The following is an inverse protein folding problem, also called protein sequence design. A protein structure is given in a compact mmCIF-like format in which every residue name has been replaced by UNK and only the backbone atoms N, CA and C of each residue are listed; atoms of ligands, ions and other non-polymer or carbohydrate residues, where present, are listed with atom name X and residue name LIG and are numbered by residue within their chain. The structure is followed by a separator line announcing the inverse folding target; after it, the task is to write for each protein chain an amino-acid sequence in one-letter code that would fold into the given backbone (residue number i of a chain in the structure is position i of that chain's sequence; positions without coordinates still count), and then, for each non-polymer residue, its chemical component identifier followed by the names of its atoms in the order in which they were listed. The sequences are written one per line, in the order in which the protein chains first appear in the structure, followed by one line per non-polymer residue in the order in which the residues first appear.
data_IF_864390388591
#
_entry.id   IF_864390388591
#
_cell.length_a   1.000
_cell.length_b   1.000
_cell.length_c   1.000
_cell.angle_alpha   90.00
_cell.angle_beta   90.00
_cell.angle_gamma   90.00
#
_symmetry.space_group_name_H-M   'P 1'
#
loop_
_entity.id
_entity.type
_entity.pdbx_description
1 polymer ?
#
# COMPACT_ATOMS: atom_id res chain seq x y z
N UNK A 1 11.90 -41.16 -32.51
CA UNK A 1 12.73 -40.33 -31.46
C UNK A 1 12.60 -38.57 -31.88
N UNK A 2 12.89 -38.36 -33.15
CA UNK A 2 12.51 -36.77 -33.30
C UNK A 2 11.54 -36.39 -32.92
N UNK A 3 10.19 -36.60 -33.04
CA UNK A 3 9.27 -35.96 -32.49
C UNK A 3 8.75 -35.81 -30.73
N UNK A 4 9.58 -36.71 -30.43
CA UNK A 4 9.45 -36.89 -28.30
C UNK A 4 10.32 -35.86 -28.47
N UNK A 5 11.58 -35.64 -29.08
CA UNK A 5 12.43 -34.29 -28.96
C UNK A 5 11.70 -32.60 -28.98
N UNK A 6 11.19 -32.99 -30.27
CA UNK A 6 10.38 -31.61 -30.66
C UNK A 6 9.49 -31.18 -29.82
N UNK A 7 8.42 -32.18 -29.00
CA UNK A 7 7.76 -32.04 -28.23
C UNK A 7 8.51 -31.21 -26.99
N UNK A 8 9.46 -32.17 -26.49
CA UNK A 8 10.13 -31.61 -25.06
C UNK A 8 10.44 -30.44 -25.44
N UNK A 9 11.44 -29.86 -26.58
CA UNK A 9 11.83 -28.98 -26.75
C UNK A 9 10.48 -27.55 -26.50
N UNK A 10 9.71 -27.79 -26.98
CA UNK A 10 8.34 -26.80 -27.31
C UNK A 10 8.06 -26.53 -25.67
N UNK A 11 7.76 -27.56 -25.24
CA UNK A 11 7.33 -27.42 -23.35
C UNK A 11 8.23 -26.93 -22.55
N UNK A 12 9.35 -27.59 -22.45
CA UNK A 12 10.84 -26.34 -22.45
C UNK A 12 10.43 -24.51 -22.58
N UNK A 13 10.57 -24.57 -23.76
CA UNK A 13 10.24 -23.13 -24.43
C UNK A 13 9.03 -22.67 -23.79
N UNK A 14 8.05 -23.15 -23.97
CA UNK A 14 6.55 -22.61 -23.18
C UNK A 14 6.99 -21.97 -21.49
N UNK A 15 7.27 -23.22 -20.93
CA UNK A 15 7.70 -22.65 -19.76
C UNK A 15 8.60 -22.08 -19.62
N UNK A 16 9.69 -21.60 -19.87
CA UNK A 16 10.42 -20.08 -19.95
C UNK A 16 9.48 -18.86 -20.34
N UNK A 17 8.30 -18.91 -20.83
CA UNK A 17 8.01 -17.99 -21.29
C UNK A 17 6.52 -17.45 -19.93
N UNK A 18 6.66 -18.47 -18.86
CA UNK A 18 5.58 -18.61 -17.70
C UNK A 18 6.15 -17.43 -16.87
N UNK A 19 5.79 -16.32 -17.20
CA UNK A 19 6.24 -14.96 -16.27
C UNK A 19 4.86 -15.67 -14.74
N UNK A 20 5.81 -16.04 -13.90
CA UNK A 20 5.38 -16.24 -12.78
C UNK A 20 5.76 -14.60 -11.96
N UNK A 21 4.83 -13.88 -12.38
CA UNK A 21 4.62 -12.51 -11.69
C UNK A 21 4.29 -12.64 -10.28
N UNK A 22 5.19 -12.74 -8.93
CA UNK A 22 5.22 -13.03 -7.72
C UNK A 22 5.14 -11.26 -7.33
N UNK A 23 3.74 -10.84 -7.32
CA UNK A 23 3.74 -8.97 -6.78
C UNK A 23 4.94 -9.21 -5.25
N UNK A 24 5.76 -7.60 -5.66
CA UNK A 24 6.75 -7.13 -4.99
C UNK A 24 6.11 -6.76 -3.64
N UNK A 25 7.33 -7.16 -2.80
CA UNK A 25 7.25 -7.68 -1.12
C UNK A 25 7.31 -5.83 -0.60
N UNK A 26 6.98 -5.38 0.35
CA UNK A 26 7.79 -4.06 1.31
C UNK A 26 9.28 -4.27 1.21
N UNK A 27 9.24 -2.81 1.10
CA UNK A 27 10.89 -2.58 0.37
C UNK A 27 11.40 -2.89 -1.29
N UNK A 28 10.41 -3.36 -1.54
CA UNK A 28 11.53 -3.80 -3.23
C UNK A 28 10.47 -2.85 -4.35
N UNK A 29 11.66 -2.84 -5.27
CA UNK A 29 11.21 -1.61 -6.43
C UNK A 29 9.75 -1.62 -6.95
N UNK A 30 9.24 -0.59 -7.17
CA UNK A 30 8.05 -1.13 -8.21
C UNK A 30 8.06 0.10 -9.40
N UNK A 31 6.98 0.09 -10.51
CA UNK A 31 6.75 0.89 -11.30
C UNK A 31 5.43 1.79 -10.76
N UNK A 32 4.16 0.89 -10.72
CA UNK A 32 2.84 1.26 -10.42
C UNK A 32 2.23 0.10 -9.02
N UNK A 33 1.21 0.02 -8.80
CA UNK A 33 0.81 -0.21 -7.53
C UNK A 33 0.35 -1.37 -7.86
N UNK A 34 0.36 -2.49 -9.24
CA UNK A 34 -0.11 -3.38 -9.84
C UNK A 34 1.11 -4.02 -9.60
N UNK A 35 2.64 -3.36 -9.48
CA UNK A 35 3.31 -4.29 -9.19
C UNK A 35 3.19 -4.75 -7.84
N UNK A 36 2.67 -4.44 -6.62
CA UNK A 36 3.01 -4.81 -5.40
C UNK A 36 2.16 -5.83 -5.22
N UNK A 37 2.47 -6.25 -3.65
CA UNK A 37 1.64 -7.43 -3.42
C UNK A 37 0.41 -6.57 -2.94
N UNK A 38 -1.11 -7.00 -2.30
CA UNK A 38 -2.14 -7.17 -1.68
C UNK A 38 -1.89 -6.33 -0.36
N UNK A 39 -2.46 -4.69 -0.39
CA UNK A 39 -2.49 -3.65 0.99
C UNK A 39 -0.93 -2.92 0.64
N UNK A 40 -0.24 -3.27 -0.28
CA UNK A 40 1.01 -2.33 -0.61
C UNK A 40 0.94 -1.28 -1.99
N UNK A 41 1.73 -0.18 -1.69
CA UNK A 41 1.71 0.91 -2.56
C UNK A 41 2.60 0.71 -3.23
N UNK A 42 2.86 1.51 -4.96
CA UNK A 42 4.12 1.84 -5.22
C UNK A 42 4.27 3.18 -5.12
N UNK A 43 5.43 3.91 -4.07
CA UNK A 43 5.71 5.33 -3.83
C UNK A 43 7.11 5.41 -3.53
N UNK A 44 7.23 6.85 -3.75
CA UNK A 44 8.97 7.17 -3.30
C UNK A 44 8.55 7.93 -1.99
N UNK A 45 9.10 7.41 -1.23
CA UNK A 45 9.37 7.72 0.44
C UNK A 45 10.82 9.51 -0.12
N UNK A 46 10.28 10.67 -0.80
CA UNK A 46 10.91 12.03 -0.63
C UNK A 46 11.96 12.22 0.57
N UNK A 47 12.01 12.09 1.73
CA UNK A 47 12.12 11.78 3.10
C UNK A 47 13.60 11.03 2.86
N UNK A 48 13.51 10.05 2.05
CA UNK A 48 15.07 8.92 1.91
C UNK A 48 15.65 9.73 1.24
N UNK A 49 15.64 10.70 0.25
CA UNK A 49 16.27 10.99 -0.61
C UNK A 49 16.87 9.95 -1.55
N UNK A 50 16.10 9.12 -2.00
CA UNK A 50 16.02 7.88 -3.04
C UNK A 50 14.80 7.90 -3.44
N UNK A 51 15.49 8.54 -4.88
CA UNK A 51 14.16 8.46 -5.77
C UNK A 51 13.57 6.91 -6.58
N UNK A 52 14.13 6.01 -6.04
CA UNK A 52 13.43 4.92 -6.36
C UNK A 52 12.61 4.56 -5.72
N UNK A 53 11.31 4.74 -6.39
CA UNK A 53 10.01 4.21 -6.03
C UNK A 53 10.22 2.41 -5.31
N UNK A 54 8.98 2.23 -4.24
CA UNK A 54 9.51 1.03 -3.59
C UNK A 54 7.98 0.67 -2.95
N UNK A 55 7.19 -0.96 -2.72
CA UNK A 55 5.95 -0.86 -2.63
C UNK A 55 5.80 -0.81 -0.89
N UNK A 56 5.52 0.38 -0.67
CA UNK A 56 5.41 0.65 0.81
C UNK A 56 3.85 0.11 1.48
N UNK A 57 3.56 -0.11 2.96
CA UNK A 57 2.37 -0.49 3.39
C UNK A 57 1.78 0.84 3.91
N UNK A 58 0.91 0.62 2.99
CA UNK A 58 -0.38 2.08 3.19
C UNK A 58 -1.46 1.40 3.80
N UNK A 59 -1.87 0.05 3.95
CA UNK A 59 -3.05 -0.52 4.22
C UNK A 59 -2.83 -0.84 5.95
N UNK A 60 -3.17 -0.45 7.31
CA UNK A 60 -3.18 -1.05 8.03
C UNK A 60 -4.39 -2.24 8.25
N UNK A 61 -4.10 -3.17 8.70
CA UNK A 61 -5.35 -4.07 8.82
C UNK A 61 -6.04 -3.81 10.05
N UNK A 62 -7.58 -3.82 9.86
CA UNK A 62 -8.21 -3.30 11.28
C UNK A 62 -8.35 -3.67 12.15
N UNK A 63 -7.97 -3.26 13.30
CA UNK A 63 -7.58 -3.91 14.67
C UNK A 63 -9.53 -5.07 15.03
N UNK A 64 -9.83 -4.40 14.59
CA UNK A 64 -11.70 -4.68 15.17
C UNK A 64 -11.91 -6.03 14.07
N UNK A 65 -11.23 -5.92 12.75
CA UNK A 65 -11.41 -7.68 11.76
C UNK A 65 -11.36 -8.85 12.38
N UNK A 66 -10.35 -9.10 14.01
CA UNK A 66 -10.07 -9.92 14.55
C UNK A 66 -11.58 -10.31 15.68
N UNK A 67 -11.82 -9.57 16.59
CA UNK A 67 -12.60 -9.17 17.55
C UNK A 67 -13.14 -7.96 17.66
N UNK A 68 -14.18 -7.49 17.76
CA UNK A 68 -15.36 -6.70 17.80
C UNK A 68 -15.68 -5.49 19.06
N UNK A 69 -15.13 -6.68 20.76
CA UNK A 69 -16.21 -6.49 21.74
C UNK A 69 -15.13 -5.67 23.05
N UNK A 70 -14.09 -5.77 22.57
CA UNK A 70 -12.98 -5.23 23.30
C UNK A 70 -12.91 -3.43 23.32
N UNK A 71 -12.53 -3.35 24.88
CA UNK A 71 -12.00 -1.32 24.62
C UNK A 71 -11.39 -1.04 23.47
N UNK A 72 -11.68 0.50 23.47
CA UNK A 72 -10.79 1.43 22.40
C UNK A 72 -9.83 0.66 22.98
N UNK A 73 -8.88 1.47 24.01
CA UNK A 73 -7.56 0.76 24.82
C UNK A 73 -6.74 -0.20 24.96
N UNK A 74 -7.77 -1.41 24.01
CA UNK A 74 -7.27 -2.92 23.62
C UNK A 74 -6.84 -3.45 22.36
N UNK A 75 -7.08 -2.45 21.17
CA UNK A 75 -6.50 -2.28 19.69
C UNK A 75 -5.57 -1.71 19.86
N UNK A 76 -4.98 -2.40 18.76
CA UNK A 76 -3.34 -1.05 18.15
C UNK A 76 -4.07 -0.17 17.13
N UNK A 77 -3.75 0.90 17.70
CA UNK A 77 -3.84 1.86 16.05
C UNK A 77 -2.83 2.29 15.26
N UNK A 78 -3.06 2.27 14.20
CA UNK A 78 -1.98 3.15 13.19
C UNK A 78 -2.87 4.56 12.93
N UNK A 79 -1.29 5.55 13.61
CA UNK A 79 -1.57 7.00 13.89
C UNK A 79 -1.17 7.79 12.93
N UNK A 80 -0.99 9.08 12.72
CA UNK A 80 -0.46 9.63 12.10
C UNK A 80 0.65 11.04 13.19
N UNK A 81 1.25 11.33 13.29
CA UNK A 81 1.90 12.21 13.91
C UNK A 81 1.53 13.58 13.29
N UNK A 82 1.35 14.70 13.72
CA UNK A 82 1.52 16.10 12.88
C UNK A 82 0.99 15.78 11.39
N UNK A 83 -0.43 15.18 11.36
CA UNK A 83 -1.02 15.01 10.02
C UNK A 83 -1.02 16.10 8.80
N UNK A 84 -1.00 17.00 9.18
CA UNK A 84 -1.62 18.31 8.74
C UNK A 84 -0.15 18.73 7.57
N UNK A 85 1.20 18.30 8.16
CA UNK A 85 2.27 18.57 8.03
C UNK A 85 2.63 17.95 6.44
N UNK A 86 1.75 18.04 5.53
CA UNK A 86 2.00 17.29 4.22
C UNK A 86 3.04 18.47 3.53
N UNK A 87 4.16 17.33 2.88
CA UNK A 87 4.99 18.09 2.00
C UNK A 87 4.09 18.62 0.88
N UNK A 88 4.74 20.05 0.98
CA UNK A 88 4.52 21.03 -0.24
C UNK A 88 2.72 21.53 -0.11
N UNK A 89 2.72 21.13 1.41
CA UNK A 89 0.83 22.19 1.70
C UNK A 89 0.84 23.48 1.72
N UNK A 90 0.27 23.96 1.35
CA UNK A 90 -0.40 25.36 1.44
C UNK A 90 -1.26 25.48 2.78
N UNK A 91 -1.19 26.78 3.44
CA UNK A 91 -2.20 27.83 3.74
C UNK A 91 -3.52 27.74 3.69
N UNK A 92 -4.32 28.11 4.29
CA UNK A 92 -5.73 28.18 3.86
C UNK A 92 -5.94 29.55 2.62
N UNK A 93 -4.79 30.71 2.71
CA UNK A 93 -4.29 31.35 2.42
C UNK A 93 -3.59 31.53 1.35
N UNK A 94 -2.95 30.54 1.04
CA UNK A 94 -2.05 30.06 -0.82
C UNK A 94 -0.93 30.29 -0.16
N UNK A 95 -0.44 30.92 1.24
CA UNK A 95 0.85 30.92 1.53
C UNK A 95 1.23 29.63 2.06
N UNK A 96 2.61 29.21 1.54
CA UNK A 96 3.23 28.68 1.52
C UNK A 96 3.36 27.86 3.29
N UNK A 97 3.41 26.59 3.63
CA UNK A 97 3.72 26.66 5.19
C UNK A 97 5.50 25.96 4.84
N UNK A 98 5.60 26.79 6.10
CA UNK A 98 7.73 26.76 6.32
C UNK A 98 8.03 25.87 7.53
N UNK A 99 6.99 25.03 7.89
CA UNK A 99 7.17 24.25 9.29
C UNK A 99 7.90 22.98 8.24
N UNK A 100 8.70 22.05 8.96
CA UNK A 100 8.71 20.63 9.15
C UNK A 100 7.98 19.81 8.74
N UNK A 101 7.67 19.03 7.58
CA UNK A 101 6.75 17.70 6.84
C UNK A 101 7.22 16.70 7.57
N UNK A 102 6.16 16.05 7.75
CA UNK A 102 6.41 14.83 8.16
C UNK A 102 5.08 13.65 7.48
N UNK A 103 4.52 14.56 6.78
CA UNK A 103 3.09 13.52 5.88
C UNK A 103 3.88 13.89 4.43
N UNK A 104 3.30 12.70 3.37
CA UNK A 104 3.65 12.51 1.97
C UNK A 104 1.91 12.98 1.48
N UNK A 105 1.10 12.03 2.50
CA UNK A 105 -0.52 11.82 2.15
C UNK A 105 -0.91 13.19 2.61
N UNK A 106 -2.67 13.11 1.98
CA UNK A 106 -3.33 13.59 2.50
C UNK A 106 -4.00 13.61 3.47
N UNK A 107 -5.20 14.24 4.16
CA UNK A 107 -5.78 13.48 5.61
C UNK A 107 -7.01 12.37 4.83
N UNK A 108 -7.03 12.97 3.90
CA UNK A 108 -8.36 12.07 2.96
C UNK A 108 -7.58 10.59 2.95
N UNK A 109 -6.11 10.73 2.17
CA UNK A 109 -5.73 9.25 1.91
C UNK A 109 -5.18 9.40 3.18
N UNK A 110 -4.43 9.18 4.24
CA UNK A 110 -4.43 9.22 5.52
C UNK A 110 -5.65 8.12 6.11
N UNK A 111 -6.32 8.74 5.63
CA UNK A 111 -7.73 8.03 6.75
C UNK A 111 -8.47 7.11 5.34
N UNK A 112 -8.42 7.35 4.38
CA UNK A 112 -8.57 6.33 3.21
C UNK A 112 -8.13 4.92 3.24
N UNK A 113 -7.56 4.11 3.83
CA UNK A 113 -6.77 3.00 3.89
C UNK A 113 -7.77 1.69 3.39
N UNK A 114 -8.24 1.69 2.49
CA UNK A 114 -9.74 0.95 1.98
C UNK A 114 -9.63 -0.55 2.80
N UNK A 115 -10.27 -0.60 4.29
CA UNK A 115 -11.54 -1.50 4.72
C UNK A 115 -12.11 -0.98 5.90
N UNK A 116 -12.28 -0.18 6.24
CA UNK A 116 -13.49 0.62 7.05
C UNK A 116 -14.70 0.42 5.99
N UNK A 117 -15.09 -0.93 5.57
CA UNK A 117 -16.20 -1.51 5.24
C UNK A 117 -16.80 -1.80 6.56
N UNK A 118 -17.22 -0.68 7.12
CA UNK A 118 -18.09 -1.23 8.43
C UNK A 118 -19.12 -1.84 8.04
N UNK A 119 -19.68 -2.96 7.36
CA UNK A 119 -20.97 -3.44 7.52
C UNK A 119 -22.00 -2.70 7.86
N UNK A 120 -22.73 -2.01 7.40
CA UNK A 120 -23.81 -1.07 8.14
C UNK A 120 -23.93 -1.54 9.75
N UNK A 121 -24.03 -0.08 10.82
CA UNK A 121 -24.35 -0.25 11.73
C UNK A 121 -25.38 0.86 11.61
N UNK A 122 -26.76 0.44 10.63
CA UNK A 122 -28.28 0.47 11.19
C UNK A 122 -28.33 -0.57 11.13
N UNK A 123 -28.84 -1.34 12.54
CA UNK A 123 -29.57 -0.81 13.65
C UNK A 123 -31.05 -1.09 12.87
N UNK A 124 -30.96 -2.44 13.05
CA UNK A 124 -32.28 -3.27 13.16
C UNK A 124 -31.97 -3.84 15.23
N UNK A 125 -32.49 -2.72 15.77
CA UNK A 125 -33.26 -2.83 17.26
C UNK A 125 -33.92 -2.13 17.94
#
# INVERSE_FOLDING_TARGET
MELRLIIIATLLATISLLDLSSAAKEGQKCIKNSDCDSGLHCETCLADGNLVPKCTRTQPISPISQVKTLPFNRYSWLTTHNSFARLGERSATGSLVLAPTNQQDSITDQLNTLEFKATRLSGEA
#
